data_IF_839016005948
#
_entry.id   IF_839016005948
#
_cell.length_a   1.000
_cell.length_b   1.000
_cell.length_c   1.000
_cell.angle_alpha   90.00
_cell.angle_beta   90.00
_cell.angle_gamma   90.00
#
_symmetry.space_group_name_H-M   'P 1'
#
loop_
_entity.id
_entity.type
_entity.pdbx_description
1 polymer ?
#
# COMPACT_ATOMS: atom_id res chain seq x y z
N UNK A 1 -16.43 56.94 -58.66
CA UNK A 1 -17.36 56.20 -57.37
C UNK A 1 -16.78 54.84 -56.83
N UNK A 2 -16.96 54.19 -58.48
CA UNK A 2 -17.15 52.80 -58.82
C UNK A 2 -15.25 51.63 -58.05
N UNK A 3 -13.80 52.64 -58.27
CA UNK A 3 -13.09 51.98 -57.06
C UNK A 3 -12.81 52.47 -56.10
N UNK A 4 -13.68 53.51 -55.60
CA UNK A 4 -13.63 53.43 -54.18
C UNK A 4 -14.70 52.22 -52.96
N UNK A 5 -15.91 52.08 -53.98
CA UNK A 5 -16.50 51.12 -53.82
C UNK A 5 -15.92 49.52 -53.41
N UNK A 6 -15.39 49.23 -54.40
CA UNK A 6 -14.74 48.03 -54.33
C UNK A 6 -13.54 47.98 -53.37
N UNK A 7 -12.55 49.27 -52.86
CA UNK A 7 -12.00 49.08 -51.87
C UNK A 7 -12.73 49.06 -50.90
N UNK A 8 -13.46 49.55 -50.82
CA UNK A 8 -14.38 49.19 -49.73
C UNK A 8 -14.98 47.83 -48.84
N UNK A 9 -15.41 47.27 -50.14
CA UNK A 9 -16.08 45.72 -49.78
C UNK A 9 -14.06 44.90 -49.82
N UNK A 10 -12.95 45.09 -50.27
CA UNK A 10 -11.96 44.32 -50.52
C UNK A 10 -11.96 44.28 -49.02
N UNK A 11 -11.62 45.91 -48.36
CA UNK A 11 -11.11 45.99 -46.80
C UNK A 11 -12.27 45.51 -45.72
N UNK A 12 -13.59 45.70 -45.87
CA UNK A 12 -14.33 44.89 -45.49
C UNK A 12 -14.48 43.29 -45.11
N UNK A 13 -13.99 42.56 -46.34
CA UNK A 13 -13.49 41.12 -46.41
C UNK A 13 -12.37 40.85 -45.77
N UNK A 14 -12.16 41.44 -46.05
CA UNK A 14 -10.26 41.39 -44.86
C UNK A 14 -10.17 41.80 -43.95
N UNK A 15 -11.02 42.09 -43.16
CA UNK A 15 -11.40 42.51 -42.22
C UNK A 15 -12.15 41.22 -40.91
N UNK A 16 -13.21 41.11 -42.29
CA UNK A 16 -14.08 39.01 -41.77
C UNK A 16 -12.59 38.62 -41.52
N UNK A 17 -11.96 38.14 -42.56
CA UNK A 17 -11.29 37.05 -43.22
C UNK A 17 -10.05 37.47 -41.74
N UNK A 18 -9.36 38.16 -41.09
CA UNK A 18 -8.08 38.65 -40.07
C UNK A 18 -9.01 38.07 -38.78
N UNK A 19 -10.54 38.22 -39.02
CA UNK A 19 -10.94 38.14 -37.35
C UNK A 19 -11.15 36.53 -37.60
N UNK A 20 -11.57 35.76 -38.79
CA UNK A 20 -11.60 34.10 -38.93
C UNK A 20 -10.26 33.73 -38.11
N UNK A 21 -9.76 34.07 -38.72
CA UNK A 21 -8.00 33.58 -38.62
C UNK A 21 -7.06 33.72 -36.99
N UNK A 22 -8.14 35.11 -36.29
CA UNK A 22 -7.47 35.28 -35.22
C UNK A 22 -8.30 34.36 -34.26
N UNK A 23 -9.74 33.95 -34.46
CA UNK A 23 -10.83 33.14 -33.37
C UNK A 23 -10.07 31.58 -33.94
N UNK A 24 -9.68 31.25 -35.31
CA UNK A 24 -9.14 29.74 -35.68
C UNK A 24 -7.89 29.82 -34.36
N UNK A 25 -6.91 30.90 -34.60
CA UNK A 25 -5.73 31.27 -33.96
C UNK A 25 -5.89 30.37 -32.38
N UNK A 26 -6.34 31.41 -31.87
CA UNK A 26 -7.50 31.22 -30.37
C UNK A 26 -7.47 30.19 -29.99
N UNK A 27 -8.11 29.46 -31.02
CA UNK A 27 -8.58 27.78 -30.57
C UNK A 27 -7.59 26.72 -30.98
N UNK A 28 -6.97 26.53 -31.69
CA UNK A 28 -5.31 25.74 -32.14
C UNK A 28 -4.36 26.40 -31.00
N UNK A 29 -4.36 26.91 -30.00
CA UNK A 29 -3.03 27.49 -28.80
C UNK A 29 -4.58 26.75 -27.77
N UNK A 30 -5.69 27.06 -27.45
CA UNK A 30 -6.18 26.67 -26.43
C UNK A 30 -6.25 24.90 -26.27
N UNK A 31 -5.99 24.45 -27.57
CA UNK A 31 -6.09 23.14 -28.04
C UNK A 31 -4.98 22.73 -27.42
N UNK A 32 -3.85 23.07 -28.19
CA UNK A 32 -2.45 22.68 -27.80
C UNK A 32 -1.83 22.51 -26.23
N UNK A 33 -2.74 23.92 -25.73
CA UNK A 33 -2.73 23.71 -23.79
C UNK A 33 -3.31 22.60 -23.46
N UNK A 34 -4.43 22.37 -24.12
CA UNK A 34 -4.73 21.45 -23.15
C UNK A 34 -4.29 20.17 -23.39
N UNK A 35 -3.83 19.81 -24.64
CA UNK A 35 -3.08 18.41 -25.21
C UNK A 35 -1.73 18.18 -24.35
N UNK A 36 -1.21 19.49 -24.24
CA UNK A 36 0.09 20.04 -23.54
C UNK A 36 0.10 19.08 -21.57
N UNK A 37 -0.89 19.75 -21.39
CA UNK A 37 -1.23 19.30 -20.10
C UNK A 37 -1.69 17.79 -19.86
N UNK A 38 -2.85 17.61 -20.77
CA UNK A 38 -2.98 16.09 -20.89
C UNK A 38 -2.00 14.85 -20.66
N UNK A 39 -1.08 15.66 -22.06
CA UNK A 39 0.30 14.53 -21.53
C UNK A 39 1.46 14.71 -20.72
N UNK A 40 1.49 15.70 -20.10
CA UNK A 40 2.03 15.62 -18.65
C UNK A 40 1.36 14.92 -17.61
N UNK A 41 0.11 15.31 -17.55
CA UNK A 41 -0.47 14.62 -16.43
C UNK A 41 -0.44 12.86 -16.85
N UNK A 42 -0.48 12.56 -18.27
CA UNK A 42 -0.52 10.81 -18.30
C UNK A 42 0.70 10.19 -18.19
N UNK A 43 1.99 10.59 -18.73
CA UNK A 43 2.99 11.24 -17.78
C UNK A 43 3.48 10.70 -16.22
N UNK A 44 2.60 11.96 -15.72
CA UNK A 44 2.48 11.51 -14.07
C UNK A 44 2.16 10.04 -13.77
N UNK A 45 0.93 10.44 -14.26
CA UNK A 45 0.04 8.96 -13.76
C UNK A 45 1.19 7.70 -14.15
N UNK A 46 2.08 7.17 -15.45
CA UNK A 46 2.50 6.16 -15.24
C UNK A 46 3.62 6.29 -14.39
N UNK A 47 4.57 7.66 -13.88
CA UNK A 47 5.34 7.26 -13.23
C UNK A 47 4.43 6.65 -11.77
N UNK A 48 3.30 7.43 -11.44
CA UNK A 48 2.86 7.32 -9.80
C UNK A 48 2.54 5.53 -9.95
N UNK A 49 1.95 5.54 -11.00
CA UNK A 49 1.52 3.31 -11.29
C UNK A 49 2.86 2.77 -11.15
N UNK A 50 4.02 2.87 -12.03
CA UNK A 50 5.24 2.01 -11.72
C UNK A 50 6.14 2.47 -10.17
N UNK A 51 5.77 3.34 -9.76
CA UNK A 51 5.93 3.25 -8.28
C UNK A 51 5.22 2.60 -7.18
N UNK A 52 3.75 3.13 -7.61
CA UNK A 52 2.49 1.75 -7.06
C UNK A 52 3.01 -0.23 -7.09
N UNK A 53 3.33 0.04 -8.38
CA UNK A 53 3.99 -1.39 -8.93
C UNK A 53 5.09 -2.22 -8.30
N UNK A 54 5.85 -1.40 -8.12
CA UNK A 54 7.13 -1.97 -7.20
C UNK A 54 7.22 -1.78 -5.77
N UNK A 55 6.11 -1.29 -5.18
CA UNK A 55 5.68 -1.02 -3.80
C UNK A 55 5.09 -2.44 -3.66
N UNK A 56 3.98 -2.41 -4.53
CA UNK A 56 3.39 -3.90 -4.61
C UNK A 56 3.57 -5.51 -4.80
N UNK A 57 4.99 -4.98 -5.33
CA UNK A 57 5.89 -6.56 -5.51
C UNK A 57 6.38 -6.56 -4.26
N UNK A 58 6.92 -5.73 -3.76
CA UNK A 58 7.75 -5.72 -2.36
C UNK A 58 6.93 -6.11 -1.42
N UNK A 59 5.30 -5.68 -1.38
CA UNK A 59 4.48 -6.26 -0.71
C UNK A 59 4.12 -7.35 -0.74
N UNK A 60 4.50 -8.19 -1.74
CA UNK A 60 3.84 -9.47 -2.38
C UNK A 60 4.96 -10.58 -2.31
N UNK A 61 6.26 -10.37 -2.39
CA UNK A 61 7.76 -10.44 -2.51
C UNK A 61 7.86 -10.82 -0.38
N UNK A 62 7.79 -9.96 -0.08
CA UNK A 62 7.97 -9.58 1.94
C UNK A 62 7.34 -11.04 2.45
N UNK A 63 6.43 -10.81 2.23
CA UNK A 63 5.45 -12.31 2.80
C UNK A 63 6.04 -13.90 2.72
N UNK A 64 6.43 -14.04 1.22
CA UNK A 64 7.22 -14.78 0.62
C UNK A 64 8.65 -15.33 1.75
N UNK A 65 8.95 -14.27 1.83
CA UNK A 65 10.11 -14.36 2.34
C UNK A 65 10.13 -15.03 3.97
N UNK A 66 9.36 -14.28 4.27
CA UNK A 66 8.45 -14.72 5.70
C UNK A 66 8.37 -16.00 6.24
N UNK A 67 7.42 -16.29 5.24
CA UNK A 67 7.26 -17.94 5.17
C UNK A 67 8.55 -18.79 5.30
N UNK A 68 9.95 -18.49 4.81
CA UNK A 68 11.45 -19.27 5.51
C UNK A 68 11.65 -19.39 6.64
N UNK A 69 11.28 -18.13 7.40
CA UNK A 69 11.49 -17.85 9.41
C UNK A 69 11.18 -18.78 9.71
N UNK A 70 9.74 -19.39 9.54
CA UNK A 70 8.83 -20.78 9.90
C UNK A 70 9.83 -21.55 10.01
N UNK A 71 10.80 -22.21 9.19
CA UNK A 71 11.60 -23.49 8.56
C UNK A 71 12.66 -23.42 9.63
N UNK A 72 13.02 -22.37 10.30
CA UNK A 72 14.44 -22.10 10.52
C UNK A 72 13.93 -22.12 12.86
N UNK A 73 13.65 -23.40 12.86
CA UNK A 73 12.91 -23.91 14.51
C UNK A 73 13.10 -22.77 15.55
N UNK A 74 15.19 -22.89 15.72
CA UNK A 74 15.64 -21.54 16.79
C UNK A 74 15.33 -20.00 16.38
N UNK A 75 15.26 -20.05 15.09
CA UNK A 75 14.98 -18.25 15.55
C UNK A 75 14.05 -18.33 15.23
N UNK A 76 12.39 -19.15 14.89
CA UNK A 76 11.61 -19.07 14.84
C UNK A 76 10.63 -18.99 16.66
N UNK A 77 11.17 -19.72 17.15
CA UNK A 77 11.17 -19.86 18.77
C UNK A 77 11.53 -18.86 19.11
N UNK A 78 12.91 -18.21 19.00
CA UNK A 78 13.01 -16.75 19.68
C UNK A 78 12.02 -15.69 19.08
N UNK A 79 11.83 -15.21 17.93
CA UNK A 79 11.05 -14.22 17.66
C UNK A 79 9.63 -14.48 18.01
N UNK A 80 9.12 -15.82 17.86
CA UNK A 80 7.52 -16.57 18.76
C UNK A 80 7.62 -15.64 20.35
N UNK A 81 9.00 -16.18 21.15
CA UNK A 81 8.76 -15.23 22.38
C UNK A 81 9.25 -13.73 22.42
N UNK A 82 10.01 -13.19 21.22
CA UNK A 82 9.76 -11.40 21.52
C UNK A 82 8.51 -11.05 20.88
N UNK A 83 7.47 -11.60 19.96
CA UNK A 83 6.21 -11.13 19.70
C UNK A 83 5.36 -11.62 21.32
N UNK A 84 5.22 -12.02 21.74
CA UNK A 84 4.53 -12.59 22.90
C UNK A 84 5.38 -11.30 23.84
N UNK A 85 6.19 -11.37 24.20
CA UNK A 85 6.58 -10.02 25.06
C UNK A 85 6.18 -8.86 24.45
N UNK A 86 6.43 -8.28 23.46
CA UNK A 86 5.92 -7.19 22.71
C UNK A 86 4.50 -6.77 23.21
N UNK A 87 3.54 -8.24 22.80
CA UNK A 87 1.90 -7.96 22.87
C UNK A 87 1.56 -8.01 24.82
N UNK A 88 2.33 -8.41 25.66
CA UNK A 88 2.13 -8.25 27.02
C UNK A 88 3.08 -6.84 27.54
N UNK A 89 3.64 -5.94 26.70
CA UNK A 89 4.17 -4.79 27.16
C UNK A 89 3.53 -3.59 26.76
N UNK A 90 2.27 -3.99 25.87
CA UNK A 90 1.53 -3.47 25.05
C UNK A 90 0.08 -3.46 26.04
N UNK A 91 -0.39 -4.43 26.34
CA UNK A 91 -1.40 -4.92 27.10
C UNK A 91 -1.47 -4.43 28.45
N UNK A 92 -0.63 -4.87 28.92
CA UNK A 92 -0.66 -4.59 30.58
C UNK A 92 -1.70 -5.11 31.26
N UNK A 93 -1.99 -6.41 30.59
CA UNK A 93 -3.44 -7.53 31.03
C UNK A 93 -3.53 -8.26 31.13
N UNK A 94 -4.22 -9.33 31.72
CA UNK A 94 -4.32 -10.89 31.68
C UNK A 94 -4.70 -11.22 30.13
N UNK A 95 -4.37 -11.68 29.24
CA UNK A 95 -4.63 -12.00 27.82
C UNK A 95 -4.79 -13.58 27.60
N UNK A 96 -5.74 -13.95 26.58
CA UNK A 96 -5.75 -15.07 26.11
C UNK A 96 -5.07 -15.31 24.50
N UNK A 97 -3.96 -16.13 24.70
CA UNK A 97 -3.34 -16.07 23.79
C UNK A 97 -3.56 -17.25 22.26
N UNK A 98 -4.04 -17.15 21.04
CA UNK A 98 -4.32 -17.90 20.16
C UNK A 98 -3.48 -18.36 19.13
N UNK A 99 -3.13 -19.08 19.17
CA UNK A 99 -2.00 -19.27 18.09
C UNK A 99 -2.30 -20.06 16.85
N UNK A 100 -1.49 -20.47 15.85
CA UNK A 100 -1.44 -21.77 14.78
C UNK A 100 -1.53 -23.39 15.82
N UNK A 101 -2.26 -23.72 15.24
CA UNK A 101 -2.08 -25.57 15.84
C UNK A 101 -0.79 -25.83 15.48
N UNK A 102 -0.13 -26.03 14.39
CA UNK A 102 1.33 -26.13 14.05
C UNK A 102 2.30 -25.95 14.82
N UNK A 103 1.86 -24.80 15.97
CA UNK A 103 2.78 -23.62 16.60
C UNK A 103 2.30 -24.23 18.38
N UNK A 104 1.33 -24.53 18.44
CA UNK A 104 1.18 -25.01 19.94
C UNK A 104 1.96 -25.59 20.89
N UNK A 105 3.05 -26.74 20.42
CA UNK A 105 3.96 -26.80 21.28
C UNK A 105 5.11 -26.04 21.40
N UNK A 106 5.28 -25.17 20.47
CA UNK A 106 6.32 -24.08 20.29
C UNK A 106 5.72 -23.02 21.24
N UNK A 107 5.03 -22.35 21.21
CA UNK A 107 4.07 -21.90 22.16
C UNK A 107 4.01 -21.60 23.59
N UNK A 108 3.72 -23.13 23.94
CA UNK A 108 4.00 -23.54 25.62
C UNK A 108 5.36 -23.71 25.84
N UNK A 109 5.77 -23.74 24.77
CA UNK A 109 7.34 -24.13 25.71
C UNK A 109 8.38 -22.77 25.58
N UNK A 110 7.97 -21.74 25.18
CA UNK A 110 8.27 -19.97 25.56
C UNK A 110 7.23 -19.65 26.12
N UNK A 111 6.06 -20.13 26.53
CA UNK A 111 5.63 -19.25 27.68
C UNK A 111 6.09 -19.21 28.95
N UNK A 112 6.49 -19.73 29.77
CA UNK A 112 7.53 -19.47 31.06
C UNK A 112 8.33 -18.62 30.80
N UNK A 113 9.11 -18.78 29.92
CA UNK A 113 10.49 -17.59 29.15
C UNK A 113 10.45 -16.56 29.03
N UNK A 114 8.96 -15.96 28.45
CA UNK A 114 8.05 -14.87 28.13
C UNK A 114 7.52 -14.18 28.68
N UNK A 115 6.98 -14.88 30.37
CA UNK A 115 6.21 -14.18 30.98
C UNK A 115 7.17 -13.92 32.04
N UNK A 116 8.78 -14.43 32.55
CA UNK A 116 9.70 -14.15 32.82
C UNK A 116 10.36 -12.99 32.26
N UNK A 117 10.81 -12.73 31.31
CA UNK A 117 11.31 -11.35 30.52
C UNK A 117 10.20 -10.26 31.01
N UNK A 118 8.65 -10.35 30.66
CA UNK A 118 8.01 -9.61 30.69
C UNK A 118 7.81 -8.89 32.65
N UNK A 119 8.22 -9.73 33.28
CA UNK A 119 8.36 -9.63 34.92
C UNK A 119 9.53 -8.93 35.05
N UNK A 120 10.43 -9.49 34.51
CA UNK A 120 11.85 -8.45 34.70
C UNK A 120 12.00 -7.26 34.01
N UNK A 121 11.02 -6.86 32.57
CA UNK A 121 11.56 -6.00 32.22
C UNK A 121 10.43 -4.81 32.91
N UNK A 122 9.59 -4.76 33.37
CA UNK A 122 7.76 -4.23 34.28
C UNK A 122 8.14 -3.96 35.32
N UNK A 123 9.60 -4.73 36.39
CA UNK A 123 9.31 -5.47 37.48
C UNK A 123 8.16 -5.76 38.24
N UNK A 124 7.41 -6.40 37.65
CA UNK A 124 5.85 -6.52 38.37
C UNK A 124 5.71 -8.20 38.38
N UNK A 125 4.82 -8.91 39.07
CA UNK A 125 4.38 -10.33 39.06
C UNK A 125 4.07 -10.48 37.63
N UNK A 126 4.11 -12.08 37.51
CA UNK A 126 4.14 -12.54 36.14
C UNK A 126 3.20 -12.51 35.79
N UNK A 127 2.35 -12.29 34.72
CA UNK A 127 1.37 -12.20 33.82
C UNK A 127 0.28 -13.29 33.62
N UNK A 128 -1.05 -13.08 33.91
CA UNK A 128 -1.77 -14.13 33.61
C UNK A 128 -1.94 -14.67 32.12
N UNK A 129 -1.94 -15.61 31.16
CA UNK A 129 -1.72 -15.56 30.04
C UNK A 129 -2.28 -16.96 30.10
N UNK A 130 -3.42 -16.92 29.47
CA UNK A 130 -4.08 -18.44 29.14
C UNK A 130 -3.76 -18.82 27.58
N UNK A 131 -3.27 -20.14 27.07
CA UNK A 131 -3.45 -20.64 25.68
C UNK A 131 -4.75 -21.08 25.28
N UNK A 132 -5.26 -20.54 24.23
CA UNK A 132 -6.57 -21.47 23.46
C UNK A 132 -6.75 -22.69 22.96
N UNK A 133 -6.98 -23.69 23.44
CA UNK A 133 -7.02 -24.90 22.74
C UNK A 133 -8.57 -25.25 21.89
N UNK A 134 -9.28 -24.14 22.29
CA UNK A 134 -10.54 -24.04 21.07
C UNK A 134 -10.53 -23.39 19.66
N UNK A 135 -10.01 -21.96 19.56
CA UNK A 135 -10.35 -21.31 18.85
C UNK A 135 -8.99 -21.18 18.44
N UNK A 136 -7.88 -22.14 17.33
CA UNK A 136 -6.75 -21.73 16.10
C UNK A 136 -6.95 -20.61 15.08
N UNK A 137 -6.00 -19.69 15.09
CA UNK A 137 -5.63 -18.94 13.61
C UNK A 137 -5.83 -19.91 12.36
N UNK A 138 -6.07 -19.57 10.95
CA UNK A 138 -6.18 -20.32 10.30
C UNK A 138 -4.51 -20.80 9.83
N UNK A 139 -4.52 -22.13 9.23
CA UNK A 139 -3.37 -22.35 9.32
C UNK A 139 -3.16 -22.24 8.09
N UNK A 140 -1.21 -22.69 7.98
CA UNK A 140 -0.25 -21.95 7.22
C UNK A 140 -0.83 -22.21 5.87
N UNK A 141 -0.84 -20.62 5.09
CA UNK A 141 -1.77 -20.92 3.81
C UNK A 141 -0.84 -21.75 2.84
N UNK A 142 -1.99 -22.76 2.02
CA UNK A 142 -1.18 -24.00 1.42
C UNK A 142 -0.62 -22.97 0.04
N UNK A 143 -0.05 -23.44 -1.12
CA UNK A 143 0.03 -22.90 -2.04
C UNK A 143 -1.14 -22.43 -3.04
N UNK A 144 -2.04 -23.09 -3.07
CA UNK A 144 -3.41 -22.70 -3.59
C UNK A 144 -4.37 -21.77 -3.05
N UNK A 145 -4.01 -21.16 -1.97
CA UNK A 145 -4.87 -20.08 -1.00
C UNK A 145 -4.34 -19.03 -0.61
N UNK A 146 -3.34 -18.32 -1.47
CA UNK A 146 -2.12 -17.18 -0.95
C UNK A 146 -3.19 -16.26 -1.18
N UNK A 147 -4.73 -16.06 -1.55
CA UNK A 147 -4.88 -14.94 -1.38
C UNK A 147 -6.69 -15.15 -1.45
N UNK A 148 -7.18 -15.12 -0.35
CA UNK A 148 -7.95 -15.46 -0.55
C UNK A 148 -8.87 -14.43 0.82
N UNK A 149 -10.27 -13.28 0.46
CA UNK A 149 -10.15 -12.49 0.26
C UNK A 149 -11.07 -12.19 1.61
N UNK A 150 -10.70 -11.92 3.14
CA UNK A 150 -11.37 -11.51 3.88
C UNK A 150 -11.94 -9.85 3.51
#
# INVERSE_FOLDING_TARGET
EFNIEKLRLVEDEKKKIRQEYERKQKQVEVRKKIEYSMQLNASRIKVLQAQDDVVNSIKEAAPKELLNVSRNHHVYRKLLKDLIVQCLLRLKEPAVLRCREDDLDLVESVMDSAKEEYAEKVSVHQPKIIVDHHVYLPPTPSHHHAHGPY
#
